data_IF_266471958162
#
_entry.id   IF_266471958162
#
_cell.length_a   1.000
_cell.length_b   1.000
_cell.length_c   1.000
_cell.angle_alpha   90.00
_cell.angle_beta   90.00
_cell.angle_gamma   90.00
#
_symmetry.space_group_name_H-M   'P 1'
#
loop_
_entity.id
_entity.type
_entity.pdbx_description
1 polymer ?
#
# COMPACT_ATOMS: atom_id res chain seq x y z
N UNK A 1 -5.41 18.91 -3.69
CA UNK A 1 -7.00 19.93 -3.56
C UNK A 1 -6.89 19.51 -2.05
N UNK A 2 -7.38 18.32 -1.45
CA UNK A 2 -7.09 18.41 0.18
C UNK A 2 -5.90 19.31 0.84
N UNK A 3 -4.63 18.96 0.27
CA UNK A 3 -3.37 19.97 1.05
C UNK A 3 -3.88 21.40 1.39
N UNK A 4 -4.48 21.75 -0.04
CA UNK A 4 -4.81 23.31 -0.12
C UNK A 4 -5.58 24.09 0.46
N UNK A 5 -6.87 23.43 0.96
CA UNK A 5 -7.95 23.80 1.35
C UNK A 5 -7.48 23.78 3.04
N UNK A 6 -6.68 22.21 3.52
CA UNK A 6 -6.21 21.68 4.89
C UNK A 6 -5.28 22.52 5.35
N UNK A 7 -4.49 23.49 4.55
CA UNK A 7 -3.48 24.23 5.37
C UNK A 7 -3.52 25.19 6.17
N UNK A 8 -4.44 25.36 6.32
CA UNK A 8 -4.97 26.34 6.84
C UNK A 8 -5.52 26.44 8.25
N UNK A 9 -5.95 24.80 8.92
CA UNK A 9 -6.38 24.02 9.80
C UNK A 9 -5.73 23.74 10.96
N UNK A 10 -5.85 24.01 12.15
CA UNK A 10 -4.85 23.28 13.25
C UNK A 10 -4.60 22.24 13.10
N UNK A 11 -3.12 21.38 12.97
CA UNK A 11 -2.59 19.86 12.89
C UNK A 11 -3.92 18.87 13.62
N UNK A 12 -3.75 19.51 14.73
CA UNK A 12 -4.34 18.78 15.89
C UNK A 12 -6.33 18.41 15.22
N UNK A 13 -6.74 19.84 15.25
CA UNK A 13 -8.05 19.82 14.62
C UNK A 13 -8.59 18.92 13.47
N UNK A 14 -7.42 18.55 12.47
CA UNK A 14 -7.01 18.42 11.13
C UNK A 14 -7.06 16.35 11.67
N UNK A 15 -6.32 16.04 12.54
CA UNK A 15 -5.89 14.54 12.97
C UNK A 15 -7.15 13.84 13.63
N UNK A 16 -7.80 15.23 14.43
CA UNK A 16 -9.37 14.40 14.99
C UNK A 16 -10.49 14.61 13.96
N UNK A 17 -10.68 15.59 13.25
CA UNK A 17 -11.40 15.57 12.01
C UNK A 17 -11.28 14.18 11.42
N UNK A 18 -10.11 13.56 10.85
CA UNK A 18 -9.77 12.65 10.28
C UNK A 18 -9.70 11.72 10.84
N UNK A 19 -9.62 10.79 12.12
CA UNK A 19 -10.06 10.13 13.04
C UNK A 19 -11.45 10.26 13.60
N UNK A 20 -12.19 11.02 13.24
CA UNK A 20 -13.60 11.04 13.29
C UNK A 20 -14.19 10.40 12.09
N UNK A 21 -13.71 10.91 10.95
CA UNK A 21 -14.32 10.58 9.60
C UNK A 21 -14.23 9.22 9.47
N UNK A 22 -12.93 8.42 10.18
CA UNK A 22 -12.69 6.74 10.27
C UNK A 22 -13.47 6.33 10.69
N UNK A 23 -14.08 6.72 12.43
CA UNK A 23 -14.89 6.38 13.37
C UNK A 23 -16.59 6.38 12.27
N UNK A 24 -16.82 6.91 11.49
CA UNK A 24 -17.89 7.16 11.13
C UNK A 24 -17.75 6.14 9.92
N UNK A 25 -17.37 6.73 9.19
CA UNK A 25 -16.69 5.10 8.24
C UNK A 25 -16.63 3.58 8.35
N UNK A 26 -16.13 3.70 9.57
CA UNK A 26 -16.14 2.29 10.28
C UNK A 26 -17.53 1.49 10.54
N UNK A 27 -18.12 2.55 11.50
CA UNK A 27 -19.47 2.47 11.97
C UNK A 27 -20.44 2.23 10.53
N UNK A 28 -20.45 2.86 9.45
CA UNK A 28 -21.34 2.81 8.43
C UNK A 28 -21.06 1.73 7.67
N UNK A 29 -19.94 1.11 7.24
CA UNK A 29 -19.62 -0.21 6.95
C UNK A 29 -20.17 -1.42 8.20
N UNK A 30 -19.35 -1.34 8.93
CA UNK A 30 -20.40 -2.33 10.13
C UNK A 30 -21.64 -2.47 9.87
N UNK A 31 -22.75 -1.41 9.55
CA UNK A 31 -23.97 -1.35 9.87
C UNK A 31 -24.53 -0.82 8.53
N UNK A 32 -24.26 -0.84 7.34
CA UNK A 32 -24.40 -0.97 5.80
C UNK A 32 -25.88 -1.78 6.25
N UNK A 33 -26.98 -0.88 5.47
CA UNK A 33 -28.09 -1.92 5.38
C UNK A 33 -28.26 -2.17 3.75
N UNK A 34 -27.36 -1.01 3.15
CA UNK A 34 -27.29 -1.66 1.50
C UNK A 34 -25.42 -1.72 0.89
N UNK A 35 -25.79 -1.59 -0.29
CA UNK A 35 -24.23 -1.70 -1.19
C UNK A 35 -24.17 -0.04 -1.06
N UNK A 36 -24.80 0.83 -1.31
CA UNK A 36 -24.45 2.42 -1.79
C UNK A 36 -24.02 2.81 -0.19
N UNK A 37 -24.12 2.45 0.78
CA UNK A 37 -23.85 3.18 1.91
C UNK A 37 -22.30 2.25 2.61
N UNK A 38 -22.22 1.05 1.74
CA UNK A 38 -21.17 0.31 2.36
C UNK A 38 -20.32 1.33 1.49
N UNK A 39 -20.68 1.56 0.07
CA UNK A 39 -19.62 2.45 -0.64
C UNK A 39 -18.86 3.42 -0.54
N UNK A 40 -20.27 4.19 0.32
CA UNK A 40 -19.96 5.39 0.84
C UNK A 40 -18.89 5.33 1.81
N UNK A 41 -18.86 4.42 3.11
CA UNK A 41 -18.19 4.15 3.78
C UNK A 41 -16.77 4.09 3.36
N UNK A 42 -16.96 3.31 2.32
CA UNK A 42 -15.56 2.70 1.61
C UNK A 42 -14.73 4.22 1.31
N UNK A 43 -15.72 4.97 0.71
CA UNK A 43 -15.05 6.14 0.32
C UNK A 43 -14.48 7.31 1.14
N UNK A 44 -15.21 7.15 2.25
CA UNK A 44 -14.61 7.97 3.46
C UNK A 44 -13.02 7.48 4.08
N UNK A 45 -13.34 6.43 3.95
CA UNK A 45 -11.92 5.69 4.76
C UNK A 45 -10.94 5.82 3.54
N UNK A 46 -11.35 6.16 2.25
CA UNK A 46 -10.03 6.19 1.30
C UNK A 46 -9.91 7.87 1.51
N UNK A 47 -10.59 9.19 2.31
CA UNK A 47 -10.88 10.49 2.28
C UNK A 47 -9.03 10.39 3.49
N UNK A 48 -9.88 9.64 4.55
CA UNK A 48 -9.07 9.41 6.00
C UNK A 48 -7.41 8.81 5.30
N UNK A 49 -7.62 8.08 4.43
CA UNK A 49 -5.72 7.87 4.69
C UNK A 49 -5.16 8.59 3.55
N UNK A 50 -5.75 9.18 2.52
CA UNK A 50 -5.24 10.43 1.98
C UNK A 50 -4.99 11.46 2.49
N UNK A 51 -5.64 11.88 3.59
CA UNK A 51 -5.50 12.97 4.77
C UNK A 51 -4.25 12.84 5.25
N UNK A 52 -4.23 11.41 6.22
CA UNK A 52 -3.96 10.90 6.97
C UNK A 52 -2.40 11.19 6.37
N UNK A 53 -1.63 10.44 5.56
CA UNK A 53 -0.42 10.54 4.92
C UNK A 53 0.03 11.99 3.90
N UNK A 54 -0.56 12.59 3.61
CA UNK A 54 -0.11 14.06 3.41
C UNK A 54 -0.39 14.55 4.76
N UNK A 55 -0.19 14.75 5.95
CA UNK A 55 0.13 15.39 7.27
C UNK A 55 1.46 14.95 8.10
N UNK A 56 1.38 13.15 8.37
CA UNK A 56 2.21 12.46 8.84
C UNK A 56 3.32 13.37 9.32
N UNK A 57 3.79 13.38 8.01
CA UNK A 57 5.11 13.97 8.29
C UNK A 57 5.57 15.03 8.70
N UNK A 58 4.56 16.28 8.52
CA UNK A 58 4.17 17.65 8.62
C UNK A 58 3.82 17.39 10.69
N UNK A 59 3.50 16.27 10.94
CA UNK A 59 3.03 16.42 12.22
C UNK A 59 3.91 16.04 12.91
N UNK A 60 4.66 14.54 12.69
CA UNK A 60 6.20 14.70 13.41
C UNK A 60 6.99 15.45 13.70
N UNK A 61 7.65 16.35 12.25
CA UNK A 61 8.52 17.19 12.15
C UNK A 61 7.97 18.61 13.62
N UNK A 62 6.83 18.56 13.96
CA UNK A 62 5.89 19.48 15.08
C UNK A 62 6.13 18.60 15.97
N UNK A 63 5.76 17.67 16.53
CA UNK A 63 5.74 17.23 17.24
C UNK A 63 7.09 17.11 18.25
N UNK A 64 8.29 16.51 17.96
CA UNK A 64 9.67 15.87 18.20
C UNK A 64 11.00 17.26 17.85
N UNK A 65 11.47 17.52 18.56
CA UNK A 65 13.24 17.69 18.14
C UNK A 65 13.93 17.67 16.69
N UNK A 66 14.21 18.75 15.91
CA UNK A 66 14.45 18.00 14.46
C UNK A 66 15.03 16.72 14.42
N UNK A 67 16.41 16.51 15.31
CA UNK A 67 17.23 15.00 15.70
C UNK A 67 16.48 14.15 16.17
N UNK A 68 15.31 14.47 16.23
CA UNK A 68 14.18 13.44 16.84
C UNK A 68 13.47 12.92 15.61
N UNK A 69 13.19 13.98 14.70
CA UNK A 69 11.93 13.53 13.18
C UNK A 69 12.54 11.98 12.74
N UNK A 70 13.73 11.43 12.68
CA UNK A 70 13.57 10.48 12.05
C UNK A 70 13.53 8.78 13.12
N UNK A 71 13.30 9.59 14.12
CA UNK A 71 12.39 8.29 15.31
C UNK A 71 11.62 8.39 15.30
N UNK A 72 10.84 9.41 15.29
CA UNK A 72 9.43 9.66 14.94
C UNK A 72 8.89 8.85 13.73
N UNK A 73 9.43 9.15 12.68
CA UNK A 73 9.14 8.72 11.16
C UNK A 73 9.39 6.90 11.34
N UNK A 74 9.92 6.50 11.96
CA UNK A 74 10.58 5.17 12.38
C UNK A 74 9.60 4.38 12.96
N UNK A 75 9.01 4.98 14.32
CA UNK A 75 7.81 4.87 14.75
C UNK A 75 6.94 4.70 14.47
N UNK A 76 6.00 5.88 13.48
CA UNK A 76 5.26 6.11 12.72
C UNK A 76 5.42 4.78 11.55
N UNK A 77 6.34 4.44 10.94
CA UNK A 77 6.53 3.00 9.80
C UNK A 77 6.00 2.21 10.65
N UNK A 78 7.04 1.73 11.81
CA UNK A 78 6.68 0.95 12.80
C UNK A 78 5.14 0.47 12.57
N UNK A 79 4.59 1.47 13.53
CA UNK A 79 3.29 0.76 13.34
C UNK A 79 2.34 0.35 11.80
N UNK A 80 2.51 0.86 10.74
CA UNK A 80 2.34 0.55 9.44
C UNK A 80 2.83 -0.80 8.98
N UNK A 81 3.73 -1.20 9.31
CA UNK A 81 4.58 -3.00 9.33
C UNK A 81 3.58 -3.63 10.49
N UNK A 82 3.77 -3.20 11.26
CA UNK A 82 2.98 -4.13 12.17
C UNK A 82 1.47 -4.41 12.09
N UNK A 83 0.54 -3.44 11.25
CA UNK A 83 -0.61 -3.10 10.70
C UNK A 83 -0.85 -4.08 9.20
N UNK A 84 0.43 -4.21 8.78
CA UNK A 84 0.43 -4.85 7.06
C UNK A 84 0.55 -6.26 7.65
N UNK A 85 1.47 -6.88 8.68
CA UNK A 85 1.59 -8.26 9.08
C UNK A 85 0.38 -8.88 9.98
N UNK A 86 -0.09 -7.74 10.92
CA UNK A 86 -1.30 -9.10 11.52
C UNK A 86 -2.79 -8.16 10.77
N UNK A 87 -2.58 -7.44 10.23
CA UNK A 87 -4.43 -7.05 9.20
C UNK A 87 -5.30 -7.62 8.84
N UNK A 88 -4.34 -8.60 8.06
CA UNK A 88 -4.94 -9.44 6.75
C UNK A 88 -5.45 -11.11 7.90
N UNK A 89 -4.02 -11.60 8.10
CA UNK A 89 -4.97 -12.67 9.37
C UNK A 89 -5.62 -12.61 10.38
N UNK A 90 -6.05 -11.34 11.18
CA UNK A 90 -6.57 -10.98 12.10
C UNK A 90 -7.98 -10.93 11.76
N UNK A 91 -8.29 -10.18 10.36
CA UNK A 91 -9.13 -9.96 9.43
C UNK A 91 -9.59 -10.73 8.89
N UNK A 92 -8.37 -11.59 8.35
CA UNK A 92 -9.92 -13.08 8.00
C UNK A 92 -10.43 -13.75 9.16
N UNK A 93 -9.59 -13.59 10.33
CA UNK A 93 -9.71 -14.97 11.20
C UNK A 93 -11.44 -14.36 11.87
N UNK A 94 -11.36 -12.99 12.21
CA UNK A 94 -12.22 -12.59 13.08
C UNK A 94 -13.68 -12.35 11.85
N UNK A 95 -13.38 -12.57 10.17
CA UNK A 95 -14.30 -12.31 9.31
C UNK A 95 -15.21 -13.41 8.86
N UNK A 96 -14.24 -14.44 9.86
CA UNK A 96 -14.62 -15.92 9.92
C UNK A 96 -15.92 -16.62 11.12
N UNK A 97 -15.53 -15.93 11.99
CA UNK A 97 -15.51 -16.18 13.45
C UNK A 97 -17.00 -15.41 13.51
N UNK A 98 -17.43 -14.02 13.62
CA UNK A 98 -17.90 -13.07 14.13
C UNK A 98 -18.86 -12.31 12.33
N UNK A 99 -18.43 -12.50 11.50
CA UNK A 99 -18.47 -11.78 9.85
C UNK A 99 -17.72 -10.98 9.47
N UNK A 100 -17.67 -10.27 8.05
CA UNK A 100 -17.12 -9.15 8.21
C UNK A 100 -17.34 -7.47 9.23
N UNK A 101 -19.01 -7.57 8.90
CA UNK A 101 -19.66 -6.45 10.06
C UNK A 101 -18.94 -6.74 11.79
N UNK A 102 -18.81 -7.70 12.00
CA UNK A 102 -17.90 -8.04 13.42
C UNK A 102 -17.43 -7.41 13.63
N UNK A 103 -16.34 -8.13 12.91
CA UNK A 103 -14.91 -7.68 12.52
C UNK A 103 -14.35 -5.69 12.12
N UNK A 104 -15.17 -5.28 11.73
CA UNK A 104 -15.30 -3.52 11.57
C UNK A 104 -15.71 -3.34 13.05
N UNK A 105 -16.68 -3.72 13.78
CA UNK A 105 -17.18 -3.75 15.22
C UNK A 105 -16.00 -3.46 16.00
N UNK A 106 -14.94 -4.27 15.78
CA UNK A 106 -13.79 -4.45 16.39
C UNK A 106 -13.24 -3.14 16.46
N UNK A 107 -12.63 -3.02 15.02
CA UNK A 107 -11.86 -2.00 14.66
C UNK A 107 -12.50 -0.21 15.28
N UNK A 108 -13.74 0.06 15.51
CA UNK A 108 -14.38 1.05 15.62
C UNK A 108 -14.16 1.57 16.75
N UNK A 109 -13.90 1.13 18.30
CA UNK A 109 -13.60 0.97 19.79
C UNK A 109 -12.28 1.44 19.92
N UNK A 110 -11.67 0.91 18.82
CA UNK A 110 -9.99 1.09 18.75
C UNK A 110 -9.59 2.50 18.35
N UNK A 111 -10.77 2.73 17.26
CA UNK A 111 -10.21 3.95 16.39
C UNK A 111 -11.12 5.90 17.51
N UNK A 112 -12.14 4.92 18.06
CA UNK A 112 -12.65 5.91 19.62
C UNK A 112 -11.53 5.90 20.55
N UNK A 113 -10.98 5.30 21.70
CA UNK A 113 -9.74 5.22 21.97
C UNK A 113 -8.55 5.76 21.63
N UNK A 114 -8.21 5.93 20.19
CA UNK A 114 -7.57 6.46 19.62
C UNK A 114 -7.62 8.15 19.29
N UNK A 115 -8.70 8.14 19.02
CA UNK A 115 -9.49 9.61 18.92
C UNK A 115 -9.33 10.39 20.32
N UNK A 116 -10.04 9.59 21.49
CA UNK A 116 -10.09 10.56 22.68
C UNK A 116 -8.38 10.71 23.33
N UNK A 117 -7.63 9.61 23.04
CA UNK A 117 -6.16 9.87 23.37
C UNK A 117 -5.53 10.94 22.53
N UNK A 118 -5.94 10.88 21.26
CA UNK A 118 -5.21 12.04 20.79
C UNK A 118 -5.82 13.14 20.87
N UNK A 119 -6.93 13.78 21.43
CA UNK A 119 -7.70 14.71 21.86
C UNK A 119 -7.03 15.30 23.61
N UNK A 120 -6.89 14.05 23.97
CA UNK A 120 -6.29 14.22 25.24
C UNK A 120 -4.66 14.66 25.03
N UNK A 121 -3.81 14.27 24.58
CA UNK A 121 -2.33 13.87 24.47
C UNK A 121 -1.93 15.04 23.20
N UNK A 122 -2.51 15.47 22.02
CA UNK A 122 -1.91 16.58 21.42
C UNK A 122 -1.78 17.93 21.98
N UNK A 123 -1.20 18.65 21.71
CA UNK A 123 -0.73 20.00 21.53
C UNK A 123 -1.09 20.92 20.96
N UNK A 124 -1.93 21.65 20.59
CA UNK A 124 -2.48 23.19 19.79
C UNK A 124 -0.74 22.80 18.35
N UNK A 125 -0.80 22.94 17.30
CA UNK A 125 -0.50 22.98 16.39
C UNK A 125 -0.59 23.73 15.55
N UNK A 126 -0.79 25.17 15.31
CA UNK A 126 -0.74 26.08 14.63
C UNK A 126 0.03 26.12 13.43
N UNK A 127 -0.59 26.37 12.01
CA UNK A 127 0.09 26.18 10.81
C UNK A 127 0.82 27.44 10.51
N UNK A 128 1.79 27.32 10.31
CA UNK A 128 2.79 28.85 10.03
C UNK A 128 2.84 28.69 8.26
N UNK A 129 2.19 29.87 7.36
CA UNK A 129 2.29 30.07 6.33
C UNK A 129 3.24 29.47 5.40
N UNK A 130 3.20 28.07 4.89
CA UNK A 130 4.16 27.78 4.05
C UNK A 130 3.80 27.91 2.76
N UNK A 131 4.34 28.54 1.56
CA UNK A 131 3.69 28.90 0.47
C UNK A 131 3.67 27.33 0.02
N UNK A 132 3.01 27.40 -1.13
CA UNK A 132 2.62 26.21 -1.91
C UNK A 132 3.69 25.74 -2.72
N UNK A 133 4.34 24.75 -2.16
CA UNK A 133 5.27 23.20 -2.85
C UNK A 133 4.84 23.88 -4.40
N UNK A 134 5.66 23.81 -4.77
CA UNK A 134 5.60 24.35 -6.80
C UNK A 134 4.82 23.35 -7.46
N UNK A 135 3.90 23.20 -8.16
CA UNK A 135 3.32 22.20 -9.12
C UNK A 135 3.77 21.10 -9.12
N UNK A 136 3.14 20.13 -8.72
CA UNK A 136 3.66 18.43 -7.85
C UNK A 136 3.73 18.20 -9.59
N UNK A 137 2.98 18.74 -10.82
CA UNK A 137 3.04 18.33 -12.04
C UNK A 137 3.99 18.45 -12.74
N UNK A 138 4.78 19.96 -12.48
CA UNK A 138 6.03 19.87 -12.98
C UNK A 138 6.96 18.42 -13.31
N UNK A 139 6.96 17.98 -12.04
CA UNK A 139 7.91 16.96 -11.66
C UNK A 139 7.49 15.58 -13.25
N UNK A 140 6.73 15.97 -13.25
CA UNK A 140 6.17 14.90 -15.05
C UNK A 140 6.59 15.48 -16.43
N UNK A 141 7.38 16.85 -16.43
CA UNK A 141 8.01 17.07 -17.08
C UNK A 141 9.31 15.78 -17.50
N UNK A 142 9.77 15.40 -16.13
CA UNK A 142 11.16 14.63 -16.96
C UNK A 142 10.95 13.55 -16.75
N UNK A 143 11.31 12.70 -18.26
CA UNK A 143 11.26 11.42 -18.97
C UNK A 143 11.21 10.10 -17.44
N UNK A 144 12.60 10.77 -17.24
CA UNK A 144 12.81 9.28 -15.89
C UNK A 144 11.81 9.49 -14.75
N UNK A 145 11.05 10.51 -14.48
CA UNK A 145 9.66 10.46 -13.42
C UNK A 145 8.92 9.84 -13.87
N UNK A 146 8.45 10.28 -15.17
CA UNK A 146 6.89 9.36 -16.10
C UNK A 146 7.59 7.95 -16.09
N UNK A 147 8.33 7.47 -16.34
CA UNK A 147 8.60 6.36 -16.36
C UNK A 147 8.77 5.67 -15.37
N UNK A 148 9.65 6.15 -14.28
CA UNK A 148 9.79 5.38 -13.10
C UNK A 148 8.49 5.45 -12.87
N UNK A 149 7.56 6.35 -12.21
CA UNK A 149 5.93 6.64 -11.54
C UNK A 149 5.51 5.22 -12.78
N UNK A 150 5.14 5.32 -13.81
CA UNK A 150 4.74 4.19 -14.46
C UNK A 150 4.78 2.75 -14.22
N UNK A 151 6.23 2.83 -14.34
CA UNK A 151 6.93 1.47 -13.57
C UNK A 151 6.14 1.22 -12.17
N UNK A 152 6.27 2.19 -11.78
CA UNK A 152 5.29 1.63 -10.20
C UNK A 152 4.07 1.75 -10.11
N UNK A 153 3.06 2.74 -10.83
CA UNK A 153 1.69 2.49 -11.03
C UNK A 153 1.53 0.93 -11.82
N UNK A 154 2.41 0.44 -12.50
CA UNK A 154 2.12 -1.05 -12.90
C UNK A 154 2.41 -2.12 -12.81
N UNK A 155 3.35 -1.53 -11.67
CA UNK A 155 4.04 -2.58 -10.37
C UNK A 155 2.99 -2.87 -9.30
N UNK A 156 1.99 -2.04 -8.78
CA UNK A 156 1.45 -2.11 -7.62
C UNK A 156 -0.11 -2.69 -8.15
N UNK A 157 -0.84 -2.25 -9.89
CA UNK A 157 -1.08 -2.46 -10.32
C UNK A 157 -1.39 -4.56 -10.47
N UNK A 158 -0.35 -4.77 -11.33
CA UNK A 158 0.09 -6.28 -11.22
C UNK A 158 0.34 -7.13 -9.95
N UNK A 159 0.83 -6.04 -8.78
CA UNK A 159 0.81 -6.99 -7.68
C UNK A 159 -0.81 -6.94 -7.01
N UNK A 160 -1.53 -6.05 -6.97
CA UNK A 160 -2.73 -6.16 -6.11
C UNK A 160 -3.92 -7.03 -7.59
N UNK A 161 -3.73 -6.86 -8.71
CA UNK A 161 -4.57 -8.11 -9.26
C UNK A 161 -4.40 -9.37 -9.29
N UNK A 162 -3.55 -9.53 -8.50
CA UNK A 162 -3.70 -11.27 -7.87
C UNK A 162 -3.88 -11.71 -6.64
N UNK A 163 -3.36 -10.08 -5.54
CA UNK A 163 -3.56 -10.09 -4.15
C UNK A 163 -5.23 -9.79 -3.98
N UNK A 164 -5.53 -9.26 -4.76
CA UNK A 164 -7.28 -8.89 -4.78
C UNK A 164 -8.35 -10.00 -4.42
N UNK A 165 -7.68 -11.14 -5.47
CA UNK A 165 -8.61 -11.99 -5.52
C UNK A 165 -8.25 -13.34 -5.39
N UNK A 166 -6.81 -12.90 -4.20
CA UNK A 166 -6.01 -14.40 -3.65
C UNK A 166 -7.16 -15.37 -2.67
N UNK A 167 -7.95 -14.73 -1.88
CA UNK A 167 -8.67 -15.44 -1.49
C UNK A 167 -9.56 -16.11 -2.27
N UNK A 168 -10.83 -15.42 -3.17
CA UNK A 168 -11.41 -16.61 -4.28
C UNK A 168 -10.26 -17.76 -4.51
N UNK A 169 -9.49 -17.30 -5.15
CA UNK A 169 -8.49 -18.91 -5.39
C UNK A 169 -8.31 -19.51 -4.66
N UNK A 170 -7.64 -19.29 -3.07
CA UNK A 170 -7.51 -20.45 -1.55
C UNK A 170 -9.00 -21.01 -1.63
N UNK A 171 -9.88 -20.37 -1.83
CA UNK A 171 -11.11 -21.21 -1.17
C UNK A 171 -11.75 -22.08 -2.36
N UNK A 172 -11.38 -21.73 -3.51
CA UNK A 172 -12.01 -22.07 -4.65
C UNK A 172 -10.99 -23.34 -5.33
N UNK A 173 -10.12 -22.80 -5.48
CA UNK A 173 -8.82 -23.84 -6.19
C UNK A 173 -8.17 -24.80 -5.32
N UNK A 174 -7.48 -24.35 -4.30
CA UNK A 174 -6.87 -24.98 -3.02
C UNK A 174 -7.77 -25.63 -2.04
N UNK A 175 -8.97 -25.09 -1.96
CA UNK A 175 -10.22 -25.51 -0.50
C UNK A 175 -9.57 -25.28 0.59
N UNK A 176 -8.46 -24.22 0.74
CA UNK A 176 -8.50 -23.85 2.06
C UNK A 176 -9.25 -23.49 2.61
N UNK A 177 -9.13 -24.13 4.08
CA UNK A 177 -10.10 -23.75 5.12
C UNK A 177 -9.88 -22.38 6.20
N UNK A 178 -10.70 -21.85 6.63
CA UNK A 178 -10.04 -20.83 7.33
C UNK A 178 -8.95 -20.47 8.38
N UNK A 179 -8.62 -21.59 8.80
CA UNK A 179 -7.29 -21.93 9.57
C UNK A 179 -6.24 -21.90 8.65
N UNK A 180 -6.16 -22.47 7.55
CA UNK A 180 -5.15 -22.82 6.27
C UNK A 180 -5.08 -21.08 5.81
N UNK A 181 -6.17 -20.53 5.47
CA UNK A 181 -6.06 -19.50 4.70
C UNK A 181 -5.33 -18.21 5.64
N UNK A 182 -5.23 -18.46 7.09
CA UNK A 182 -5.37 -17.18 7.91
C UNK A 182 -3.85 -17.54 7.85
N UNK A 183 -3.07 -19.16 8.62
CA UNK A 183 -2.13 -19.28 8.23
C UNK A 183 -0.77 -19.15 6.73
N UNK A 184 -1.59 -18.87 5.70
CA UNK A 184 -0.75 -18.61 4.64
C UNK A 184 -0.96 -17.05 4.58
N UNK A 185 -1.57 -16.42 4.64
CA UNK A 185 -1.39 -14.66 5.15
C UNK A 185 -0.79 -14.65 6.19
N UNK A 186 -0.53 -15.59 7.19
CA UNK A 186 0.65 -14.48 8.02
C UNK A 186 1.63 -15.32 7.53
N UNK A 187 1.58 -16.46 7.36
CA UNK A 187 3.31 -16.57 6.51
C UNK A 187 4.06 -15.29 5.83
N UNK A 188 2.93 -15.07 4.66
CA UNK A 188 3.17 -14.04 3.14
C UNK A 188 3.42 -12.61 4.27
N UNK A 189 2.86 -12.64 5.26
CA UNK A 189 3.13 -11.23 6.43
C UNK A 189 4.41 -11.41 6.25
N UNK A 190 5.06 -12.89 7.20
CA UNK A 190 5.95 -12.83 7.98
C UNK A 190 7.31 -12.88 7.12
N UNK A 191 7.36 -14.04 6.14
CA UNK A 191 8.14 -13.19 5.08
C UNK A 191 8.34 -12.41 4.24
N UNK A 192 7.12 -11.43 4.38
CA UNK A 192 7.17 -10.04 3.70
C UNK A 192 8.05 -9.02 4.39
N UNK A 193 8.00 -9.06 5.86
CA UNK A 193 8.78 -8.53 7.47
C UNK A 193 10.28 -8.83 6.90
N UNK A 194 10.60 -10.33 6.91
CA UNK A 194 11.63 -10.50 6.66
C UNK A 194 12.68 -9.92 5.16
N UNK A 195 11.75 -9.76 4.06
CA UNK A 195 11.99 -9.20 2.60
C UNK A 195 12.56 -8.07 2.87
N UNK A 196 11.34 -6.85 3.52
CA UNK A 196 12.07 -5.58 3.83
C UNK A 196 13.08 -5.22 4.72
N UNK A 197 13.45 -6.63 5.84
CA UNK A 197 14.61 -6.30 6.35
C UNK A 197 15.94 -6.35 5.38
N UNK A 198 15.63 -7.73 4.53
CA UNK A 198 16.84 -7.56 3.86
C UNK A 198 17.41 -7.02 2.74
N UNK A 199 16.06 -6.21 1.71
CA UNK A 199 15.81 -5.11 0.93
C UNK A 199 16.93 -4.32 0.74
N UNK A 200 17.79 -3.63 1.89
CA UNK A 200 18.37 -3.01 1.96
C UNK A 200 19.61 -2.77 1.35
N UNK A 201 20.24 -4.72 1.37
CA UNK A 201 21.40 -5.24 0.95
C UNK A 201 21.55 -4.95 -0.53
N UNK A 202 20.59 -5.27 -1.03
CA UNK A 202 20.39 -5.56 -2.51
C UNK A 202 19.97 -4.30 -3.37
N UNK A 203 19.26 -3.05 -2.36
CA UNK A 203 19.24 -1.70 -3.40
C UNK A 203 20.48 -0.81 -3.25
N UNK A 204 21.42 -1.61 -1.97
CA UNK A 204 22.81 -0.92 -2.40
C UNK A 204 23.84 -1.48 -3.45
N UNK A 205 23.88 -2.75 -3.62
CA UNK A 205 24.77 -3.82 -4.73
C UNK A 205 23.90 -3.01 -6.30
N UNK A 206 22.67 -2.59 -6.13
CA UNK A 206 21.62 -1.93 -7.58
C UNK A 206 20.48 -2.00 -7.20
N UNK A 207 20.17 -0.97 -7.40
CA UNK A 207 18.96 0.04 -7.29
C UNK A 207 18.23 -0.37 -8.24
N UNK A 208 18.33 -0.20 -9.62
CA UNK A 208 17.25 -0.60 -10.70
C UNK A 208 17.79 -2.11 -11.07
N UNK A 209 18.46 -2.77 -10.64
CA UNK A 209 18.54 -4.22 -11.00
C UNK A 209 17.76 -4.72 -10.07
N UNK A 210 17.43 -4.48 -8.55
CA UNK A 210 16.06 -4.78 -7.76
C UNK A 210 15.14 -4.80 -8.00
N UNK A 211 14.81 -3.66 -8.87
CA UNK A 211 13.48 -2.71 -9.37
C UNK A 211 12.98 -3.71 -10.42
N UNK A 212 14.00 -3.92 -11.32
CA UNK A 212 13.57 -5.07 -12.62
C UNK A 212 13.59 -6.43 -11.76
N UNK A 213 14.35 -7.14 -11.30
CA UNK A 213 14.44 -8.58 -11.10
C UNK A 213 13.26 -8.81 -9.84
N UNK A 214 12.48 -7.81 -9.05
CA UNK A 214 11.25 -8.17 -8.37
C UNK A 214 10.06 -8.13 -9.39
N UNK A 215 9.79 -7.58 -10.10
CA UNK A 215 8.84 -7.64 -10.85
C UNK A 215 9.08 -9.31 -11.46
N UNK A 216 9.96 -9.61 -12.24
CA UNK A 216 10.13 -10.57 -13.13
C UNK A 216 9.91 -12.12 -12.17
N UNK A 217 10.52 -11.80 -11.08
CA UNK A 217 10.01 -13.26 -9.71
C UNK A 217 8.87 -13.20 -9.58
N UNK A 218 7.91 -12.03 -9.05
CA UNK A 218 7.13 -11.97 -8.89
C UNK A 218 5.77 -12.28 -9.84
N UNK A 219 6.08 -12.08 -11.50
CA UNK A 219 5.49 -12.48 -12.07
C UNK A 219 5.18 -14.02 -12.73
N UNK A 220 6.64 -14.65 -12.37
CA UNK A 220 6.83 -16.11 -12.64
C UNK A 220 6.42 -16.49 -11.42
N UNK A 221 6.68 -16.39 -10.10
CA UNK A 221 5.28 -16.91 -9.07
C UNK A 221 3.88 -16.74 -9.49
N UNK A 222 3.67 -15.57 -9.76
CA UNK A 222 2.23 -15.78 -10.46
C UNK A 222 1.41 -17.02 -11.45
N UNK A 223 2.45 -17.23 -12.44
CA UNK A 223 2.28 -18.42 -13.71
C UNK A 223 2.22 -19.01 -12.80
N UNK A 224 3.32 -20.02 -11.80
CA UNK A 224 3.56 -21.15 -11.12
C UNK A 224 2.18 -21.05 -10.22
N UNK A 225 1.74 -19.86 -9.75
CA UNK A 225 0.31 -20.52 -8.88
C UNK A 225 -0.74 -20.51 -9.58
N UNK A 226 -0.80 -19.69 -10.83
CA UNK A 226 -1.78 -20.20 -11.76
C UNK A 226 -2.14 -21.92 -11.96
N UNK A 227 -0.71 -22.48 -11.99
CA UNK A 227 -0.28 -24.04 -12.68
C UNK A 227 0.44 -24.62 -11.27
N UNK A 228 -0.46 -24.62 -9.98
CA UNK A 228 -0.13 -25.40 -8.72
C UNK A 228 -1.28 -26.51 -8.80
N UNK A 229 -2.25 -26.41 -9.53
CA UNK A 229 -3.48 -26.92 -9.84
C UNK A 229 -4.11 -27.86 -7.76
N UNK A 230 -4.52 -27.02 -6.94
CA UNK A 230 -5.03 -27.67 -5.52
C UNK A 230 -3.50 -27.53 -4.28
N UNK A 231 -2.54 -27.74 -4.95
CA UNK A 231 -1.79 -28.49 -4.13
C UNK A 231 -1.17 -27.11 -2.99
N UNK A 232 -2.04 -27.75 -1.83
CA UNK A 232 -1.51 -27.05 -0.32
C UNK A 232 -0.23 -26.37 -0.33
N UNK A 233 0.70 -27.04 -0.06
CA UNK A 233 1.98 -26.82 -0.13
C UNK A 233 2.76 -26.05 -0.52
N UNK A 234 2.73 -26.40 -2.21
CA UNK A 234 2.98 -25.61 -2.99
C UNK A 234 2.78 -24.47 -3.08
N UNK A 235 1.10 -24.03 -3.00
CA UNK A 235 0.85 -22.62 -2.91
C UNK A 235 1.29 -22.07 -1.35
N UNK A 236 1.22 -22.90 -0.63
CA UNK A 236 2.19 -21.89 0.46
C UNK A 236 3.65 -21.40 0.37
N UNK A 237 4.36 -22.53 -0.68
CA UNK A 237 5.49 -21.95 -0.75
C UNK A 237 6.11 -20.23 -1.61
N UNK A 238 5.10 -20.49 -2.78
CA UNK A 238 5.01 -19.53 -3.82
C UNK A 238 4.40 -18.84 -2.98
N UNK A 239 3.51 -18.46 -2.11
CA UNK A 239 2.89 -17.51 -1.48
C UNK A 239 3.86 -16.55 0.00
N UNK A 240 4.12 -17.35 0.30
CA UNK A 240 5.66 -17.26 1.36
C UNK A 240 6.70 -16.59 0.20
N UNK A 241 7.28 -16.68 -0.98
CA UNK A 241 8.27 -16.22 -1.76
C UNK A 241 7.25 -14.79 -2.31
N UNK A 242 6.40 -14.64 -2.73
CA UNK A 242 5.64 -13.90 -2.45
C UNK A 242 5.29 -12.44 -2.09
N UNK A 243 4.82 -12.97 -0.53
CA UNK A 243 5.43 -11.72 0.55
C UNK A 243 6.67 -11.16 0.47
N UNK A 244 7.78 -11.89 0.44
CA UNK A 244 9.17 -11.52 0.53
C UNK A 244 9.86 -10.57 -0.43
N UNK A 245 8.57 -10.68 -1.64
CA UNK A 245 8.85 -9.67 -2.42
C UNK A 245 7.96 -8.45 -2.30
N UNK A 246 6.51 -8.82 -2.26
CA UNK A 246 5.34 -7.70 -2.15
C UNK A 246 5.69 -6.72 -1.40
N UNK A 247 6.08 -7.22 -0.28
CA UNK A 247 6.23 -5.92 1.24
C UNK A 247 7.82 -5.56 0.99
N UNK A 248 8.89 -6.08 0.46
CA UNK A 248 10.16 -5.33 -0.30
C UNK A 248 10.46 -4.26 -1.15
N UNK A 249 9.42 -4.91 -2.07
CA UNK A 249 9.24 -4.04 -3.16
C UNK A 249 8.81 -2.45 -3.51
N UNK A 250 8.22 -1.94 -2.64
CA UNK A 250 7.56 -0.45 -2.03
C UNK A 250 8.97 0.08 -1.31
N UNK A 251 9.92 -0.53 -0.66
CA UNK A 251 11.11 0.27 0.02
C UNK A 251 12.02 0.38 -0.98
N UNK A 252 12.14 -0.30 -2.60
CA UNK A 252 13.02 -0.08 -3.40
C UNK A 252 12.30 1.20 -3.82
N UNK A 253 10.89 1.02 -4.57
CA UNK A 253 10.45 2.56 -5.12
C UNK A 253 10.38 3.70 -4.54
N UNK A 254 10.04 3.79 -2.76
CA UNK A 254 10.79 4.68 -2.19
C UNK A 254 11.72 5.34 -1.99
N UNK A 255 13.11 4.13 -1.89
CA UNK A 255 14.38 4.63 -2.43
C UNK A 255 14.99 5.66 -3.73
N UNK A 256 13.89 4.67 -4.75
CA UNK A 256 14.49 5.16 -5.61
C UNK A 256 13.84 6.78 -6.21
N UNK A 257 13.01 6.90 -5.81
CA UNK A 257 11.86 8.37 -5.35
C UNK A 257 12.85 9.30 -4.87
N UNK A 258 13.53 8.75 -3.42
CA UNK A 258 14.84 9.87 -2.78
C UNK A 258 16.04 9.94 -3.85
N UNK A 259 16.55 8.85 -3.98
CA UNK A 259 17.31 9.41 -4.87
C UNK A 259 17.38 9.90 -6.44
N UNK A 260 16.41 9.98 -7.07
CA UNK A 260 15.95 10.75 -8.00
C UNK A 260 15.37 12.32 -8.18
N UNK A 261 14.56 12.21 -6.64
CA UNK A 261 13.97 13.79 -6.52
C UNK A 261 14.52 14.04 -5.12
N UNK A 262 16.07 14.09 -5.03
CA UNK A 262 16.04 14.33 -3.42
C UNK A 262 15.79 16.08 -2.93
N UNK A 263 15.28 16.88 -3.67
CA UNK A 263 15.26 18.55 -3.41
C UNK A 263 13.31 18.25 -3.87
N UNK A 264 12.54 17.34 -4.35
CA UNK A 264 11.41 17.13 -4.43
C UNK A 264 11.04 15.70 -4.13
N UNK A 265 11.20 15.43 -2.82
CA UNK A 265 10.88 14.56 -2.19
C UNK A 265 9.76 14.43 -2.00
N UNK A 266 9.50 15.00 -1.36
CA UNK A 266 7.43 15.37 -0.43
C UNK A 266 6.90 15.44 -1.62
N UNK A 267 6.79 16.67 -2.45
CA UNK A 267 6.03 16.37 -3.66
C UNK A 267 5.92 14.99 -4.72
N UNK A 268 7.22 14.48 -4.72
CA UNK A 268 7.40 13.30 -4.98
C UNK A 268 6.92 12.15 -4.62
N UNK A 269 6.96 11.80 -3.42
CA UNK A 269 6.31 10.84 -2.32
C UNK A 269 5.21 10.86 -2.54
N UNK A 270 4.09 12.21 -2.56
CA UNK A 270 2.73 12.73 -2.48
C UNK A 270 2.12 12.32 -3.99
N UNK A 271 2.62 12.36 -5.10
CA UNK A 271 2.47 11.99 -6.38
C UNK A 271 2.51 10.44 -6.46
N UNK A 272 3.28 9.79 -5.64
CA UNK A 272 4.02 8.48 -5.90
C UNK A 272 2.76 7.61 -4.94
N UNK A 273 2.35 8.11 -3.58
CA UNK A 273 1.11 7.42 -2.93
C UNK A 273 0.16 7.98 -4.24
N UNK A 274 -0.66 8.74 -4.61
CA UNK A 274 -1.79 8.83 -5.63
C UNK A 274 -1.84 8.24 -6.69
N UNK A 275 -0.30 7.93 -7.36
CA UNK A 275 -0.29 6.68 -8.30
C UNK A 275 -0.67 5.14 -8.02
N UNK A 276 0.13 5.23 -6.80
CA UNK A 276 -0.05 3.65 -6.13
C UNK A 276 -1.64 3.67 -5.71
N UNK A 277 -2.01 4.49 -5.51
CA UNK A 277 -3.82 3.91 -4.68
C UNK A 277 -4.64 4.11 -5.92
N UNK A 278 -4.09 4.64 -7.37
CA UNK A 278 -5.15 4.36 -8.45
C UNK A 278 -4.56 3.75 -9.04
N UNK A 279 -3.29 2.95 -9.06
CA UNK A 279 -2.75 1.13 -9.57
C UNK A 279 -3.67 0.52 -8.55
N UNK A 280 -3.68 0.49 -7.20
CA UNK A 280 -4.30 -0.48 -6.48
C UNK A 280 -5.80 -0.77 -7.35
N UNK A 281 -6.23 0.47 -6.60
CA UNK A 281 -7.52 0.59 -7.40
C UNK A 281 -8.09 -0.06 -9.25
N UNK A 282 -7.43 0.17 -9.76
CA UNK A 282 -7.40 0.04 -11.18
C UNK A 282 -6.96 -1.50 -11.27
N UNK A 283 -6.12 -1.78 -10.80
CA UNK A 283 -5.89 -3.69 -10.47
C UNK A 283 -6.67 -4.14 -10.01
N UNK A 284 -7.28 -3.97 -8.91
CA UNK A 284 -8.83 -4.78 -8.52
C UNK A 284 -9.67 -5.11 -9.52
N UNK A 285 -9.71 -3.71 -10.22
CA UNK A 285 -11.34 -3.55 -11.02
C UNK A 285 -10.80 -4.55 -12.28
N UNK A 286 -9.19 -4.47 -13.11
CA UNK A 286 -9.27 -5.07 -13.85
C UNK A 286 -8.79 -7.15 -13.61
N UNK A 287 -8.77 -7.58 -12.52
CA UNK A 287 -8.78 -8.30 -11.43
C UNK A 287 -9.68 -9.06 -11.45
N UNK A 288 -11.10 -7.92 -11.22
CA UNK A 288 -12.25 -8.03 -11.56
C UNK A 288 -12.49 -8.43 -12.99
N UNK A 289 -12.63 -8.16 -13.97
CA UNK A 289 -12.80 -8.19 -14.66
C UNK A 289 -12.50 -9.61 -15.52
N UNK A 290 -11.46 -9.80 -15.48
CA UNK A 290 -10.54 -11.01 -15.86
C UNK A 290 -11.35 -12.38 -14.67
N UNK A 291 -10.98 -12.17 -13.34
CA UNK A 291 -11.79 -13.17 -12.43
C UNK A 291 -13.28 -13.80 -12.98
N UNK A 292 -13.85 -12.55 -13.47
CA UNK A 292 -15.55 -12.74 -14.00
C UNK A 292 -15.61 -13.71 -15.37
N UNK A 293 -14.71 -13.33 -15.81
CA UNK A 293 -14.63 -14.03 -17.49
C UNK A 293 -14.06 -15.91 -17.62
N UNK A 294 -13.02 -16.06 -16.69
CA UNK A 294 -12.52 -17.39 -16.65
C UNK A 294 -11.58 -17.60 -15.46
N UNK A 295 -12.05 -16.95 -14.31
CA UNK A 295 -11.87 -17.35 -12.95
C UNK A 295 -9.85 -16.89 -12.80
N UNK A 296 -9.30 -17.73 -11.49
CA UNK A 296 -7.93 -16.80 -11.09
C UNK A 296 -7.07 -17.32 -11.96
N UNK A 297 -7.32 -18.25 -13.13
CA UNK A 297 -6.16 -18.67 -14.13
C UNK A 297 -5.45 -17.33 -14.96
N UNK A 298 -6.75 -16.58 -15.48
CA UNK A 298 -6.79 -15.48 -16.54
C UNK A 298 -6.42 -14.14 -15.66
N UNK A 299 -6.62 -14.07 -13.97
CA UNK A 299 -6.01 -13.06 -13.55
C UNK A 299 -5.01 -13.04 -12.78
N UNK A 300 -4.49 -14.09 -12.69
CA UNK A 300 -3.07 -14.57 -12.32
C UNK A 300 -2.09 -14.09 -13.10
N UNK A 301 -2.59 -14.34 -14.99
CA UNK A 301 -1.78 -14.27 -16.12
C UNK A 301 -1.51 -13.07 -16.42
N UNK A 302 -2.67 -12.39 -16.30
CA UNK A 302 -3.19 -10.73 -16.17
C UNK A 302 -1.90 -10.08 -15.30
N UNK A 303 -1.84 -10.42 -14.35
CA UNK A 303 -0.72 -10.29 -13.03
C UNK A 303 0.62 -10.30 -13.45
N UNK A 304 1.12 -11.08 -14.33
CA UNK A 304 2.23 -11.56 -14.61
C UNK A 304 2.34 -10.97 -15.88
N UNK A 305 1.74 -10.53 -16.86
CA UNK A 305 1.70 -9.54 -17.97
C UNK A 305 2.46 -8.34 -16.95
N UNK A 306 1.51 -7.71 -16.65
CA UNK A 306 1.62 -6.89 -15.91
C UNK A 306 2.84 -6.16 -14.80
N UNK A 307 3.09 -7.44 -14.56
CA UNK A 307 4.29 -6.99 -13.77
C UNK A 307 5.77 -7.41 -14.59
N UNK A 308 5.11 -8.02 -15.92
CA UNK A 308 6.46 -8.24 -16.98
C UNK A 308 6.43 -6.52 -17.61
N UNK A 309 5.10 -5.91 -17.94
CA UNK A 309 5.23 -4.49 -18.16
C UNK A 309 6.27 -3.85 -17.29
N UNK A 310 5.68 -3.83 -15.99
CA UNK A 310 6.74 -2.83 -14.83
C UNK A 310 8.09 -3.29 -15.17
N UNK A 311 8.54 -4.43 -15.26
CA UNK A 311 10.16 -4.98 -15.52
C UNK A 311 10.68 -4.05 -16.70
N UNK A 312 10.26 -3.92 -17.63
CA UNK A 312 10.39 -3.35 -19.03
C UNK A 312 10.47 -1.86 -18.79
N UNK A 313 9.14 -1.20 -18.23
CA UNK A 313 9.63 0.06 -17.69
C UNK A 313 10.57 0.71 -16.95
N UNK A 314 10.94 -0.56 -15.56
CA UNK A 314 11.81 0.06 -15.23
C UNK A 314 13.47 0.10 -15.36
N UNK A 315 13.60 -1.04 -16.52
CA UNK A 315 14.88 -1.10 -17.22
C UNK A 315 14.69 0.41 -18.10
N UNK A 316 13.40 0.59 -19.08
CA UNK A 316 14.00 2.21 -19.72
C UNK A 316 14.05 3.35 -19.01
N UNK A 317 13.66 3.34 -17.18
CA UNK A 317 13.83 3.63 -16.48
C UNK A 317 15.25 4.06 -16.15
N UNK A 318 15.77 2.86 -16.21
CA UNK A 318 17.12 2.62 -15.65
C UNK A 318 18.28 3.33 -16.97
N UNK A 319 17.78 3.09 -18.21
CA UNK A 319 18.59 3.58 -19.16
C UNK A 319 18.39 5.27 -19.28
N UNK A 320 17.29 5.65 -19.19
CA UNK A 320 17.30 7.07 -19.11
C UNK A 320 17.62 7.68 -17.83
N UNK A 321 18.10 7.25 -16.90
CA UNK A 321 18.52 7.55 -15.48
C UNK A 321 19.73 7.86 -15.89
N UNK A 322 20.37 6.67 -17.00
CA UNK A 322 22.51 6.84 -17.31
C UNK A 322 22.55 7.84 -17.93
N UNK A 323 21.99 7.95 -18.31
CA UNK A 323 21.59 9.22 -19.75
C UNK A 323 21.73 10.72 -19.33
N UNK A 324 21.25 10.78 -17.93
CA UNK A 324 20.45 11.80 -17.49
C UNK A 324 22.00 12.20 -16.46
N UNK A 325 22.94 11.20 -15.88
CA UNK A 325 24.07 11.39 -15.22
C UNK A 325 25.81 11.54 -16.21
N UNK A 326 25.42 11.22 -17.26
CA UNK A 326 26.43 11.38 -18.59
C UNK A 326 26.15 13.25 -19.13
#
# INVERSE_FOLDING_TARGET
FISSVVGRLDRKILLLALTAVMIVSGTMVAVAPNYVAFMVGRALIGLVIGGFWSISAATAMRLVPDDQVPRALAIFNGGNALATVIAAPLGSFLGSLIGWRGAFFCVVPVAVIVFVWQLLSLPPMKVEERPPSGSVFKLLNRRVVVLGMAAVSVFFMGQFTLFTYLRPFLETAIHADVSTMSLLLLVMGATGFIGTMLIGAFLKNGLYRTLIAIPMLMAAIAVALAAVGGRVAAAALLLGIWGLFATSAPVGWWTWLSRTLPKDAEAGGGLMVAVIHLAITSGAIVGGFFFDMSGYQVTFGASAALLMIAAALAILTSREAQAWLT
#
